data_IF_840653474920
#
_entry.id   IF_840653474920
#
_cell.length_a   1.000
_cell.length_b   1.000
_cell.length_c   1.000
_cell.angle_alpha   90.00
_cell.angle_beta   90.00
_cell.angle_gamma   90.00
#
_symmetry.space_group_name_H-M   'P 1'
#
loop_
_entity.id
_entity.type
_entity.pdbx_description
1 polymer ?
#
# COMPACT_ATOMS: atom_id res chain seq x y z
N UNK A 1 -18.79 7.62 0.38
CA UNK A 1 -17.47 7.49 0.20
C UNK A 1 -17.67 6.00 1.34
N UNK A 2 -17.32 4.53 0.99
CA UNK A 2 -17.50 3.54 1.72
C UNK A 2 -16.64 3.19 3.30
N UNK A 3 -15.20 3.93 2.78
CA UNK A 3 -14.49 4.01 3.60
C UNK A 3 -14.49 4.94 5.31
N UNK A 4 -14.88 5.72 5.07
CA UNK A 4 -15.42 6.50 6.18
C UNK A 4 -16.66 6.47 6.86
N UNK A 5 -17.46 6.00 5.82
CA UNK A 5 -18.52 5.20 6.26
C UNK A 5 -18.42 4.09 7.33
N UNK A 6 -17.87 3.01 6.79
CA UNK A 6 -16.88 1.88 7.49
C UNK A 6 -17.06 2.42 8.77
N UNK A 7 -15.81 3.49 9.06
CA UNK A 7 -15.22 4.05 10.48
C UNK A 7 -16.32 4.65 11.42
N UNK A 8 -17.26 5.58 10.54
CA UNK A 8 -18.50 5.87 11.60
C UNK A 8 -19.25 4.93 12.27
N UNK A 9 -19.00 3.89 11.24
CA UNK A 9 -20.09 2.84 11.99
C UNK A 9 -19.22 1.75 12.67
N UNK A 10 -17.85 1.68 13.31
CA UNK A 10 -17.31 0.91 13.45
C UNK A 10 -16.98 -0.27 12.92
N UNK A 11 -17.18 -0.39 11.50
CA UNK A 11 -16.84 -1.67 10.83
C UNK A 11 -15.82 -2.07 10.59
N UNK A 12 -15.09 -3.57 10.47
CA UNK A 12 -13.67 -3.96 9.90
C UNK A 12 -14.22 -3.83 8.31
N UNK A 13 -12.44 -3.40 8.01
CA UNK A 13 -12.35 -3.35 6.40
C UNK A 13 -11.21 -3.72 6.40
N UNK A 14 -12.16 -5.31 5.28
CA UNK A 14 -10.50 -5.95 4.47
C UNK A 14 -10.26 -5.52 3.34
N UNK A 15 -9.07 -5.12 2.54
CA UNK A 15 -9.14 -4.78 1.53
C UNK A 15 -8.30 -6.30 0.71
N UNK A 16 -9.19 -6.56 -0.02
CA UNK A 16 -9.55 -7.85 -1.59
C UNK A 16 -8.77 -7.16 -2.58
N UNK A 17 -7.49 -8.16 -3.24
CA UNK A 17 -7.18 -7.51 -4.53
C UNK A 17 -6.03 -6.00 -4.27
N UNK A 18 -5.45 -6.21 -3.67
CA UNK A 18 -4.76 -4.88 -3.03
C UNK A 18 -3.83 -4.21 -4.08
N UNK A 19 -3.35 -5.08 -5.20
CA UNK A 19 -2.49 -4.49 -6.15
C UNK A 19 -3.56 -4.47 -7.66
N UNK A 20 -4.45 -4.65 -7.22
CA UNK A 20 -5.91 -4.44 -8.73
C UNK A 20 -5.37 -4.87 -9.39
N UNK A 21 -5.14 -6.72 -9.61
CA UNK A 21 -5.05 -7.60 -10.61
C UNK A 21 -3.73 -7.33 -11.24
N UNK A 22 -2.63 -6.99 -10.60
CA UNK A 22 -1.37 -6.76 -11.05
C UNK A 22 -1.79 -5.09 -11.92
N UNK A 23 -2.48 -4.21 -11.90
CA UNK A 23 -2.30 -2.98 -12.94
C UNK A 23 -1.19 -2.12 -12.06
N UNK A 24 -1.35 -2.37 -10.75
CA UNK A 24 -0.45 -0.88 -10.05
C UNK A 24 1.10 -1.42 -10.68
N UNK A 25 1.45 -2.70 -10.61
CA UNK A 25 2.89 -2.90 -11.24
C UNK A 25 2.61 -2.92 -12.17
N UNK A 26 2.38 -3.60 -13.38
CA UNK A 26 2.10 -2.86 -14.95
C UNK A 26 2.27 -1.56 -15.10
N UNK A 27 1.97 -0.48 -14.17
CA UNK A 27 1.81 1.47 -13.76
C UNK A 27 3.57 1.07 -13.53
N UNK A 28 3.86 0.71 -12.43
CA UNK A 28 5.19 0.60 -11.78
C UNK A 28 6.26 -0.03 -12.94
N UNK A 29 6.49 -1.06 -13.56
CA UNK A 29 7.28 -1.48 -14.40
C UNK A 29 8.51 -1.05 -14.97
N UNK A 30 9.85 -1.18 -14.72
CA UNK A 30 10.74 -0.35 -14.85
C UNK A 30 11.18 0.99 -14.46
N UNK A 31 10.32 1.70 -13.45
CA UNK A 31 10.38 2.71 -12.73
C UNK A 31 11.21 1.78 -11.21
N UNK A 32 11.98 3.33 -10.64
CA UNK A 32 12.89 3.01 -9.61
C UNK A 32 11.31 3.67 -8.58
N UNK A 33 12.08 3.15 -7.07
CA UNK A 33 10.87 3.75 -6.09
C UNK A 33 11.32 5.02 -5.82
N UNK A 34 10.74 6.07 -5.07
CA UNK A 34 10.64 7.19 -5.03
C UNK A 34 11.48 7.33 -3.75
N UNK A 35 12.65 8.51 -3.92
CA UNK A 35 13.79 8.24 -2.84
C UNK A 35 13.21 8.40 -1.28
N UNK A 36 11.88 9.40 -1.10
CA UNK A 36 11.19 9.08 -0.37
C UNK A 36 10.29 7.98 0.26
N UNK A 37 10.45 6.99 -0.11
CA UNK A 37 10.00 5.56 -0.07
C UNK A 37 11.18 4.91 1.02
N UNK A 38 12.44 5.36 1.16
CA UNK A 38 13.37 5.17 2.31
C UNK A 38 12.62 5.54 3.78
N UNK A 39 12.18 6.38 3.76
CA UNK A 39 11.29 7.44 4.88
C UNK A 39 10.77 6.61 5.79
N UNK A 40 9.87 5.94 5.01
CA UNK A 40 8.48 5.06 5.45
C UNK A 40 9.57 3.12 5.31
N UNK A 41 10.30 3.04 5.36
CA UNK A 41 11.09 1.84 5.45
C UNK A 41 10.39 0.56 4.41
N UNK A 42 10.58 1.57 3.25
CA UNK A 42 10.22 1.14 2.00
C UNK A 42 10.89 0.25 0.83
N UNK A 43 11.29 -0.95 0.66
CA UNK A 43 12.21 -1.26 -0.34
C UNK A 43 11.88 -1.64 -1.62
N UNK A 44 10.33 -1.86 -1.87
CA UNK A 44 9.45 -2.51 -3.00
C UNK A 44 8.63 -1.76 -3.13
N UNK A 45 8.11 -2.23 -4.44
CA UNK A 45 6.60 -1.52 -5.12
C UNK A 45 5.43 -1.98 -4.61
N UNK A 46 5.83 -3.48 -3.74
CA UNK A 46 4.44 -3.97 -2.99
C UNK A 46 4.34 -3.64 -2.13
N UNK A 47 5.52 -3.12 -1.07
CA UNK A 47 5.53 -2.61 0.12
C UNK A 47 5.15 -1.16 0.14
N UNK A 48 5.44 -0.32 -0.97
CA UNK A 48 4.65 1.06 -1.03
C UNK A 48 3.39 0.70 -1.17
N UNK A 49 2.76 -0.14 -2.08
CA UNK A 49 1.08 -0.02 -2.42
C UNK A 49 0.66 -0.37 -0.97
N UNK A 50 0.87 -2.11 -0.41
CA UNK A 50 0.21 -2.45 1.15
C UNK A 50 0.72 -1.41 2.28
N UNK A 51 1.47 -0.08 2.31
CA UNK A 51 1.85 0.42 3.34
C UNK A 51 0.87 1.43 2.94
N UNK A 52 0.49 2.36 1.64
CA UNK A 52 -0.46 2.79 1.31
C UNK A 52 -1.80 2.17 1.90
N UNK A 53 -1.93 1.22 1.68
CA UNK A 53 -3.60 1.11 2.21
C UNK A 53 -3.25 0.84 3.54
N UNK A 54 -2.06 -0.18 4.42
CA UNK A 54 -2.36 -0.03 5.64
C UNK A 54 -2.33 1.54 6.41
N UNK A 55 -1.96 2.52 6.07
CA UNK A 55 -1.99 3.59 6.69
C UNK A 55 -3.41 4.18 7.06
N UNK A 56 -4.17 3.80 6.45
CA UNK A 56 -5.44 3.98 6.21
C UNK A 56 -6.27 4.10 7.27
N UNK A 57 -6.89 4.75 8.48
CA UNK A 57 -7.90 4.54 9.56
C UNK A 57 -8.80 3.17 9.56
N UNK A 58 -9.23 3.41 8.55
CA UNK A 58 -10.67 2.88 8.46
C UNK A 58 -9.93 1.05 7.92
N UNK A 59 -8.85 0.84 7.70
CA UNK A 59 -8.56 -0.34 6.88
C UNK A 59 -8.07 -1.38 8.20
N UNK A 60 -8.99 -2.65 8.37
CA UNK A 60 -8.42 -3.50 9.34
C UNK A 60 -7.67 -4.07 9.31
N UNK A 61 -7.33 -4.63 7.74
CA UNK A 61 -6.47 -5.93 7.48
C UNK A 61 -6.14 -5.80 5.74
N UNK A 62 -5.44 -6.48 4.83
CA UNK A 62 -5.05 -6.62 3.77
C UNK A 62 -4.83 -7.96 3.27
N UNK A 63 -5.20 -8.39 1.76
CA UNK A 63 -4.85 -9.75 2.18
C UNK A 63 -3.94 -9.96 0.51
N UNK A 64 -3.10 -9.79 0.74
CA UNK A 64 -2.45 -10.12 -0.74
C UNK A 64 -1.74 -11.18 -0.89
N UNK A 65 -2.15 -11.66 -2.21
CA UNK A 65 -2.33 -13.26 -2.33
C UNK A 65 -1.40 -13.17 -2.95
N UNK A 66 -0.53 -14.56 -3.21
CA UNK A 66 0.60 -14.59 -3.88
C UNK A 66 1.57 -16.14 -3.69
N UNK A 67 1.56 -17.22 -5.16
CA UNK A 67 2.12 -18.47 -4.75
C UNK A 67 3.36 -18.49 -4.38
N UNK A 68 4.43 -17.14 -4.68
CA UNK A 68 5.88 -17.41 -4.16
C UNK A 68 6.23 -17.14 -2.92
N UNK A 69 6.98 -17.75 -2.46
CA UNK A 69 7.01 -17.31 -1.36
C UNK A 69 8.33 -16.17 -0.73
N UNK A 70 8.98 -15.79 -2.25
CA UNK A 70 9.75 -14.65 -1.73
C UNK A 70 8.96 -13.52 -1.97
N UNK A 71 7.62 -13.53 -2.90
CA UNK A 71 6.63 -12.38 -2.68
C UNK A 71 5.82 -12.11 -1.39
N UNK A 72 5.67 -13.45 -0.26
CA UNK A 72 5.01 -13.56 0.85
C UNK A 72 5.99 -12.80 1.58
N UNK A 73 7.51 -13.07 1.75
CA UNK A 73 8.38 -12.46 2.07
C UNK A 73 8.32 -10.78 2.45
N UNK A 74 8.29 -10.41 1.24
CA UNK A 74 8.10 -9.16 0.87
C UNK A 74 6.69 -8.24 1.47
N UNK A 75 5.64 -9.19 1.34
CA UNK A 75 4.52 -8.59 1.65
C UNK A 75 4.25 -8.47 2.77
N UNK A 76 4.86 -9.25 3.51
CA UNK A 76 4.68 -9.33 5.40
C UNK A 76 6.10 -8.03 6.26
N UNK A 77 6.89 -7.98 4.88
CA UNK A 77 8.18 -6.74 5.17
C UNK A 77 7.25 -5.20 5.05
N UNK A 78 5.93 -5.36 4.06
CA UNK A 78 5.28 -4.32 4.14
C UNK A 78 4.79 -3.49 5.64
N UNK A 79 4.36 -4.76 6.37
CA UNK A 79 3.65 -4.32 7.88
C UNK A 79 4.74 -4.19 9.20
N UNK A 80 6.11 -3.86 8.90
CA UNK A 80 7.28 -3.56 9.55
C UNK A 80 7.88 -1.88 9.11
N UNK A 81 8.34 -2.05 10.11
CA UNK A 81 9.28 -0.28 10.39
C UNK A 81 8.13 0.76 9.97
N UNK A 82 7.74 1.68 9.50
CA UNK A 82 7.49 3.14 9.48
C UNK A 82 6.18 2.72 9.18
N UNK A 83 5.04 3.47 9.30
CA UNK A 83 3.83 2.95 8.56
C UNK A 83 3.25 4.62 8.30
N UNK A 84 3.24 4.84 7.01
CA UNK A 84 3.37 6.05 6.28
C UNK A 84 1.74 6.93 7.37
N UNK A 85 2.02 7.75 7.72
CA UNK A 85 0.64 9.04 8.35
C UNK A 85 -0.43 9.88 7.02
N UNK A 86 -1.05 10.90 7.39
CA UNK A 86 -1.67 11.28 6.52
C UNK A 86 -1.36 12.09 5.53
N UNK A 87 -0.27 12.73 5.65
CA UNK A 87 0.47 13.43 5.35
C UNK A 87 1.47 12.93 3.76
N UNK A 88 2.50 11.54 4.30
CA UNK A 88 2.76 10.68 3.53
C UNK A 88 2.13 9.70 2.61
N UNK A 89 1.12 9.64 3.24
CA UNK A 89 -0.41 9.01 1.94
C UNK A 89 -0.23 10.00 1.14
N UNK A 90 -0.96 11.56 1.38
CA UNK A 90 -1.19 12.18 0.21
C UNK A 90 0.33 12.54 -0.66
N UNK A 91 1.59 12.70 -0.32
CA UNK A 91 3.02 12.39 -1.20
C UNK A 91 2.74 11.25 -2.31
N UNK A 92 2.66 10.42 -1.54
CA UNK A 92 2.17 8.54 -2.46
C UNK A 92 1.48 8.82 -3.03
N UNK A 93 0.18 9.67 -3.16
CA UNK A 93 -0.86 9.36 -4.11
C UNK A 93 -0.54 10.52 -5.26
N UNK A 94 0.14 12.03 -4.66
CA UNK A 94 0.47 12.81 -5.70
C UNK A 94 1.69 12.36 -6.35
N UNK A 95 2.78 11.85 -5.76
CA UNK A 95 3.68 11.06 -6.62
C UNK A 95 3.41 9.96 -7.59
N UNK A 96 2.45 9.08 -7.05
CA UNK A 96 2.06 7.62 -8.18
C UNK A 96 0.94 8.46 -9.05
N UNK A 97 0.24 9.53 -9.08
CA UNK A 97 -0.40 10.30 -10.14
C UNK A 97 0.33 11.23 -11.14
N UNK A 98 1.52 11.42 -10.64
CA UNK A 98 2.76 12.10 -11.16
C UNK A 98 3.56 11.16 -12.25
N UNK A 99 2.96 9.86 -12.17
CA UNK A 99 3.73 8.70 -12.84
C UNK A 99 2.72 8.55 -14.80
N UNK A 100 1.60 9.33 -14.78
CA UNK A 100 0.89 8.93 -16.05
C UNK A 100 -0.25 8.22 -15.65
#
# INVERSE_FOLDING_TARGET
RILPLAQERGLAVIINLPFGRNRLFAKAKGRQLPDFAKEIDCASWAQFFLKFLLSHPAVTVIIPGTDRPEYALDNLAAARGRIPDAAMRKRMLAYWDSLG
#
